data_IF_874882497898
#
_entry.id   IF_874882497898
#
_cell.length_a   1.000
_cell.length_b   1.000
_cell.length_c   1.000
_cell.angle_alpha   90.00
_cell.angle_beta   90.00
_cell.angle_gamma   90.00
#
_symmetry.space_group_name_H-M   'P 1'
#
loop_
_entity.id
_entity.type
_entity.pdbx_description
1 polymer ?
#
# COMPACT_ATOMS: atom_id res chain seq x y z
N UNK A 1 -12.73 1.29 0.72
CA UNK A 1 -11.60 0.51 2.17
C UNK A 1 -11.19 0.89 2.87
N UNK A 2 -11.81 0.31 3.90
CA UNK A 2 -11.18 1.38 5.75
C UNK A 2 -10.61 0.17 6.63
N UNK A 3 -9.14 0.05 6.74
CA UNK A 3 -8.58 -0.67 7.65
C UNK A 3 -9.79 -0.22 9.12
N UNK A 4 -9.46 -1.41 9.73
CA UNK A 4 -10.12 -2.11 11.12
C UNK A 4 -8.97 -1.89 11.95
N UNK A 5 -8.31 -3.15 11.19
CA UNK A 5 -7.37 -3.77 12.59
C UNK A 5 -5.95 -3.78 11.83
N UNK A 6 -4.48 -3.46 12.52
CA UNK A 6 -3.58 -4.37 12.07
C UNK A 6 -2.94 -4.57 13.13
N UNK A 7 -1.87 -5.53 12.55
CA UNK A 7 -0.66 -6.69 13.91
C UNK A 7 0.44 -6.42 13.33
N UNK A 8 1.03 -6.17 14.24
CA UNK A 8 2.54 -6.69 13.70
C UNK A 8 3.16 -7.15 14.81
N UNK A 9 4.61 -7.74 14.18
CA UNK A 9 5.05 -8.88 15.05
C UNK A 9 6.47 -8.45 14.67
N UNK A 10 7.63 -8.78 15.53
CA UNK A 10 9.03 -8.71 15.02
C UNK A 10 9.12 -7.84 13.73
N UNK A 11 8.55 -6.58 14.06
CA UNK A 11 8.82 -5.77 13.17
C UNK A 11 9.73 -4.59 13.43
N UNK A 12 10.26 -3.66 13.05
CA UNK A 12 11.42 -2.62 13.65
C UNK A 12 11.64 -2.79 15.75
N UNK A 13 11.00 -1.84 16.07
CA UNK A 13 11.02 -1.43 17.47
C UNK A 13 9.55 -2.54 17.95
N UNK A 14 8.26 -2.70 17.51
CA UNK A 14 7.57 -3.66 17.86
C UNK A 14 8.14 -5.47 17.99
N UNK A 15 7.33 -5.99 19.13
CA UNK A 15 7.49 -7.32 19.23
C UNK A 15 5.94 -8.02 18.98
N UNK A 16 5.69 -7.21 18.83
CA UNK A 16 3.57 -7.92 18.98
C UNK A 16 3.06 -6.87 19.36
N UNK A 17 2.23 -6.28 18.50
CA UNK A 17 1.38 -4.92 18.85
C UNK A 17 0.16 -5.29 17.84
N UNK A 18 -1.15 -4.96 18.36
CA UNK A 18 -2.37 -5.01 17.84
C UNK A 18 -3.27 -3.75 17.89
N UNK A 19 -3.61 -3.28 16.81
CA UNK A 19 -3.74 -1.76 16.73
C UNK A 19 -5.38 -1.68 16.15
N UNK A 20 -6.48 -1.33 17.07
CA UNK A 20 -7.57 -0.83 16.30
C UNK A 20 -7.61 0.08 15.70
N UNK A 21 -7.99 0.75 14.68
CA UNK A 21 -8.40 1.96 13.71
C UNK A 21 -9.88 2.61 13.83
N UNK A 22 -9.65 3.83 13.88
CA UNK A 22 -10.73 4.41 13.73
C UNK A 22 -10.83 4.85 12.18
N UNK A 23 -12.67 4.59 11.89
CA UNK A 23 -12.66 4.37 10.09
C UNK A 23 -12.22 5.40 9.55
N UNK A 24 -11.94 6.93 10.17
CA UNK A 24 -12.13 7.98 9.48
C UNK A 24 -10.67 8.72 9.57
N UNK A 25 -9.90 8.88 11.07
CA UNK A 25 -8.90 9.48 11.27
C UNK A 25 -8.34 8.80 12.42
N UNK A 26 -7.24 8.28 12.32
CA UNK A 26 -6.01 8.09 13.20
C UNK A 26 -4.77 9.23 13.33
N UNK A 27 -4.34 9.55 14.55
CA UNK A 27 -3.18 10.20 14.98
C UNK A 27 -2.37 9.81 15.73
N UNK A 28 -0.72 9.64 15.36
CA UNK A 28 -0.30 8.93 16.07
C UNK A 28 1.05 10.13 16.57
N UNK A 29 0.67 10.13 17.98
CA UNK A 29 1.19 11.29 19.11
C UNK A 29 2.67 9.99 20.01
N UNK A 30 3.35 10.82 20.15
CA UNK A 30 4.67 10.43 21.13
C UNK A 30 6.23 10.74 20.84
N UNK A 31 7.18 10.64 22.09
CA UNK A 31 8.39 11.59 21.74
C UNK A 31 8.79 10.58 20.42
N UNK A 32 10.09 11.65 20.11
CA UNK A 32 11.40 11.06 19.18
C UNK A 32 11.45 9.50 19.49
N UNK A 33 11.88 8.07 18.59
CA UNK A 33 11.88 7.05 18.83
C UNK A 33 10.74 5.77 19.28
N UNK A 34 9.37 6.48 19.45
CA UNK A 34 8.36 5.53 20.10
C UNK A 34 7.75 4.66 18.96
N UNK A 35 8.33 4.95 17.30
CA UNK A 35 8.32 3.76 16.58
C UNK A 35 7.09 4.43 15.82
N UNK A 36 6.66 5.51 16.21
CA UNK A 36 5.41 6.40 15.00
C UNK A 36 5.59 6.33 13.65
N UNK A 37 7.43 6.57 13.00
CA UNK A 37 7.44 6.18 11.21
C UNK A 37 7.05 4.66 11.34
N UNK A 38 7.60 3.72 12.04
CA UNK A 38 7.85 2.31 12.14
C UNK A 38 6.49 1.71 11.84
N UNK A 39 5.26 2.49 12.32
CA UNK A 39 3.80 1.97 12.57
C UNK A 39 3.71 2.62 10.93
N UNK A 40 4.24 3.61 10.65
CA UNK A 40 3.50 4.03 9.58
C UNK A 40 4.38 3.60 8.30
N UNK A 41 5.28 2.85 8.72
CA UNK A 41 6.40 1.72 7.06
C UNK A 41 5.38 0.66 7.46
N UNK A 42 5.20 0.03 8.43
CA UNK A 42 4.11 -1.37 8.23
C UNK A 42 2.96 -1.08 7.43
N UNK A 43 2.22 0.39 7.84
CA UNK A 43 1.19 0.62 6.69
C UNK A 43 1.25 0.94 5.37
N UNK A 44 2.60 1.38 5.26
CA UNK A 44 2.72 1.73 3.71
C UNK A 44 3.03 -0.07 3.18
N UNK A 45 3.68 -1.14 3.80
CA UNK A 45 3.88 -2.01 3.40
C UNK A 45 2.60 -3.06 3.05
N UNK A 46 1.39 -2.67 4.19
CA UNK A 46 -0.11 -3.11 4.10
C UNK A 46 -0.73 -3.08 3.20
N UNK A 47 -0.82 -1.53 2.74
CA UNK A 47 -1.44 -0.69 1.64
C UNK A 47 -0.96 -0.43 0.71
N UNK A 48 0.02 -1.44 0.43
CA UNK A 48 1.36 -1.47 -0.80
C UNK A 48 0.51 -2.86 -1.57
N UNK A 49 -0.01 -4.10 -0.75
CA UNK A 49 -0.56 -4.85 -0.99
C UNK A 49 -1.99 -4.85 -1.91
N UNK A 50 -2.20 -3.92 -1.88
CA UNK A 50 -3.45 -3.21 -2.79
C UNK A 50 -2.80 -3.63 -4.46
N UNK A 51 -1.88 -3.30 -4.49
CA UNK A 51 -0.94 -3.44 -5.65
C UNK A 51 -0.42 -4.97 -6.38
N UNK A 52 -1.14 -5.99 -5.60
CA UNK A 52 -0.47 -7.04 -5.83
C UNK A 52 -0.70 -7.87 -7.57
N UNK A 53 -1.85 -7.68 -7.41
CA UNK A 53 -2.43 -7.82 -9.25
C UNK A 53 -2.64 -7.07 -10.52
N UNK A 54 -1.98 -5.37 -10.21
CA UNK A 54 -1.76 -4.52 -10.79
C UNK A 54 -1.02 -4.45 -11.88
N UNK A 55 -0.69 -3.95 -12.97
CA UNK A 55 -0.33 -4.16 -14.37
C UNK A 55 1.23 -3.53 -13.29
N UNK A 56 2.24 -4.13 -12.95
CA UNK A 56 3.95 -3.08 -13.06
C UNK A 56 4.47 -3.06 -13.80
N UNK A 57 4.44 -3.39 -14.89
CA UNK A 57 5.48 -3.29 -16.27
C UNK A 57 4.53 -2.00 -17.12
N UNK A 58 3.42 -1.86 -17.06
CA UNK A 58 3.16 -0.38 -18.20
C UNK A 58 2.74 1.03 -16.97
N UNK A 59 2.76 0.46 -15.80
CA UNK A 59 2.15 1.93 -14.73
C UNK A 59 3.08 1.73 -13.58
N UNK A 60 4.69 1.63 -13.95
CA UNK A 60 5.63 1.98 -12.53
C UNK A 60 5.31 1.62 -11.19
N UNK A 61 4.27 1.01 -11.14
CA UNK A 61 3.43 0.83 -9.27
C UNK A 61 4.62 -0.02 -8.67
N UNK A 62 5.03 0.70 -7.82
CA UNK A 62 6.40 -0.42 -6.64
C UNK A 62 5.56 -0.83 -5.49
N UNK A 63 5.82 -2.23 -5.42
CA UNK A 63 4.83 -2.57 -4.12
C UNK A 63 6.01 -2.52 -3.18
N UNK A 64 5.93 -2.01 -1.92
CA UNK A 64 6.56 -1.99 -0.82
C UNK A 64 6.75 -3.31 -0.25
N UNK A 65 7.46 -4.26 0.54
CA UNK A 65 7.79 -5.09 0.82
C UNK A 65 8.39 -4.73 2.41
N UNK A 66 8.76 -5.78 3.13
CA UNK A 66 9.46 -6.12 4.73
C UNK A 66 11.53 -5.94 4.03
N UNK A 67 11.38 -5.19 4.39
CA UNK A 67 13.56 -5.11 4.08
C UNK A 67 14.42 -5.56 5.40
N UNK A 68 15.36 -6.01 5.32
CA UNK A 68 16.06 -6.56 6.28
C UNK A 68 16.10 -5.87 7.48
N UNK A 69 16.40 -4.30 7.14
CA UNK A 69 16.43 -3.25 8.37
C UNK A 69 14.73 -3.06 9.05
N UNK A 70 14.08 -3.98 8.46
CA UNK A 70 12.68 -3.92 9.39
C UNK A 70 12.82 -5.29 10.60
N UNK A 71 13.58 -6.13 10.61
CA UNK A 71 13.46 -7.20 11.20
C UNK A 71 14.15 -6.19 12.46
N UNK A 72 13.23 -6.96 13.56
CA UNK A 72 13.43 -6.62 15.18
C UNK A 72 14.51 -7.60 15.74
N UNK A 73 15.76 -6.70 16.04
CA UNK A 73 16.63 -7.07 16.75
C UNK A 73 16.79 -7.54 18.11
N UNK A 74 17.05 -8.39 18.59
CA UNK A 74 16.44 -8.46 20.18
C UNK A 74 18.57 -9.18 20.84
N UNK A 75 18.85 -8.51 21.74
CA UNK A 75 20.06 -9.38 22.64
C UNK A 75 19.97 -10.30 23.11
N UNK A 76 20.32 -11.30 22.80
CA UNK A 76 20.20 -12.81 23.44
C UNK A 76 22.04 -13.17 24.12
N UNK A 77 22.61 -13.07 25.28
CA UNK A 77 23.64 -13.11 25.36
C UNK A 77 24.97 -12.65 25.16
N UNK A 78 24.57 -11.51 24.70
CA UNK A 78 25.33 -10.62 24.38
C UNK A 78 25.81 -10.42 22.67
N UNK A 79 24.78 -11.27 21.98
CA UNK A 79 24.65 -10.95 20.25
C UNK A 79 23.36 -10.01 20.01
N UNK A 80 23.33 -9.99 19.02
CA UNK A 80 21.98 -9.27 18.26
C UNK A 80 21.35 -10.70 17.37
N UNK A 81 20.71 -10.80 18.05
CA UNK A 81 19.74 -12.17 16.84
C UNK A 81 18.34 -11.30 16.39
N UNK A 82 18.43 -12.02 14.98
CA UNK A 82 16.75 -11.41 14.66
C UNK A 82 15.68 -12.32 15.06
N UNK A 83 14.85 -11.70 14.81
CA UNK A 83 13.42 -11.96 15.19
C UNK A 83 12.78 -12.65 14.17
N UNK A 84 12.76 -13.93 13.83
CA UNK A 84 11.61 -14.23 12.43
C UNK A 84 10.60 -15.27 13.29
N UNK A 85 9.34 -14.99 12.22
CA UNK A 85 9.44 -14.47 11.44
C UNK A 85 8.67 -13.32 11.59
N UNK A 86 9.21 -12.25 10.64
CA UNK A 86 8.79 -10.56 10.60
C UNK A 86 7.22 -10.37 10.04
N UNK A 87 6.44 -9.83 10.60
CA UNK A 87 4.83 -10.02 10.38
C UNK A 87 4.20 -8.86 10.50
N UNK A 88 3.61 -8.45 9.36
CA UNK A 88 2.47 -7.46 9.51
C UNK A 88 1.15 -7.75 8.81
N UNK A 89 -0.11 -7.66 9.28
CA UNK A 89 -1.08 -8.27 9.02
C UNK A 89 -2.17 -7.36 9.46
N UNK A 90 -3.39 -6.98 8.38
CA UNK A 90 -4.40 -6.01 8.46
C UNK A 90 -5.84 -6.60 8.33
N UNK A 91 -6.72 -6.50 8.68
CA UNK A 91 -8.22 -6.46 8.86
C UNK A 91 -8.28 -5.36 7.86
N UNK A 92 -9.96 -5.51 7.04
CA UNK A 92 -10.50 -4.15 6.08
C UNK A 92 -11.56 -4.92 5.94
N UNK A 93 -12.55 -2.98 5.53
CA UNK A 93 -13.95 -3.57 4.93
C UNK A 93 -13.62 -2.93 3.47
N UNK A 94 -14.08 -3.59 2.66
CA UNK A 94 -13.95 -3.29 1.44
C UNK A 94 -15.40 -2.89 0.40
N UNK A 95 -15.47 -2.13 -0.72
CA UNK A 95 -16.02 -2.05 -1.07
C UNK A 95 -16.89 -3.43 -1.82
N UNK A 96 -18.11 -3.56 -1.73
CA UNK A 96 -18.77 -5.04 -2.31
C UNK A 96 -18.23 -5.62 -3.69
N UNK A 97 -18.47 -4.36 -4.54
CA UNK A 97 -18.19 -4.45 -6.16
C UNK A 97 -16.63 -4.98 -6.25
N UNK A 98 -15.76 -4.60 -5.42
CA UNK A 98 -14.81 -5.50 -5.06
C UNK A 98 -14.23 -7.06 -4.85
N UNK A 99 -15.51 -6.93 -4.26
CA UNK A 99 -15.06 -8.71 -3.52
C UNK A 99 -15.29 -9.67 -4.76
N UNK A 100 -14.68 -11.12 -4.49
CA UNK A 100 -14.94 -12.29 -5.34
C UNK A 100 -15.95 -12.74 -5.25
N UNK A 101 -16.85 -13.22 -6.96
CA UNK A 101 -17.57 -13.54 -6.72
C UNK A 101 -17.80 -14.81 -6.09
N UNK A 102 -18.96 -15.53 -5.80
CA UNK A 102 -19.15 -16.64 -4.99
C UNK A 102 -18.42 -18.04 -5.71
N UNK A 103 -18.17 -17.72 -6.82
CA UNK A 103 -18.18 -18.75 -7.95
C UNK A 103 -16.79 -19.32 -7.50
N UNK A 104 -16.06 -18.87 -6.69
CA UNK A 104 -14.69 -19.04 -6.38
C UNK A 104 -14.29 -19.38 -5.06
N UNK A 105 -14.19 -20.25 -4.91
CA UNK A 105 -13.79 -21.24 -3.66
C UNK A 105 -13.28 -20.39 -2.21
N UNK A 106 -13.52 -19.58 -2.17
CA UNK A 106 -13.27 -18.43 -1.08
C UNK A 106 -14.07 -18.36 -0.26
N UNK A 107 -13.91 -18.34 0.90
CA UNK A 107 -15.57 -18.53 2.35
C UNK A 107 -15.74 -17.07 1.95
N UNK A 108 -17.37 -17.13 2.09
CA UNK A 108 -18.11 -15.51 2.31
C UNK A 108 -17.27 -14.78 3.11
N UNK A 109 -17.37 -13.71 2.73
CA UNK A 109 -16.72 -12.63 3.34
C UNK A 109 -17.43 -12.18 4.57
N UNK A 110 -17.07 -12.13 5.67
CA UNK A 110 -18.41 -12.08 6.98
C UNK A 110 -18.39 -10.24 6.81
N UNK A 111 -19.28 -10.08 6.07
CA UNK A 111 -19.57 -8.16 6.57
C UNK A 111 -18.37 -7.27 5.60
N UNK A 112 -18.28 -8.04 4.14
CA UNK A 112 -17.34 -7.38 3.61
C UNK A 112 -15.59 -7.27 3.80
N UNK A 113 -15.63 -7.90 4.79
CA UNK A 113 -14.06 -7.99 6.15
C UNK A 113 -12.97 -8.61 4.88
N UNK A 114 -12.10 -8.06 4.63
CA UNK A 114 -11.00 -9.30 4.09
C UNK A 114 -9.30 -9.32 5.13
N UNK A 115 -9.05 -10.08 4.69
CA UNK A 115 -7.63 -10.48 6.04
C UNK A 115 -6.56 -10.43 5.48
N UNK A 116 -5.26 -10.20 5.41
CA UNK A 116 -4.26 -9.78 4.71
C UNK A 116 -2.76 -10.30 5.85
N UNK A 117 -2.22 -10.60 5.19
CA UNK A 117 -0.79 -11.22 5.96
C UNK A 117 0.40 -11.03 5.16
N UNK A 118 1.65 -9.98 5.23
CA UNK A 118 3.14 -9.80 4.49
C UNK A 118 4.14 -10.60 5.94
N UNK A 119 4.66 -11.04 5.33
CA UNK A 119 5.49 -12.08 5.98
C UNK A 119 7.03 -11.79 5.71
N UNK A 120 7.80 -12.17 6.14
CA UNK A 120 9.23 -12.26 5.93
C UNK A 120 9.96 -13.54 6.98
N UNK A 121 9.96 -14.60 6.31
CA UNK A 121 10.06 -16.16 6.97
C UNK A 121 11.77 -16.45 7.44
N UNK A 122 12.27 -15.84 6.90
CA UNK A 122 14.10 -15.46 6.92
C UNK A 122 14.62 -14.34 6.79
N UNK A 123 15.86 -14.24 7.44
CA UNK A 123 16.66 -13.13 7.24
C UNK A 123 17.32 -12.91 6.16
N UNK A 124 16.68 -11.67 5.82
CA UNK A 124 17.20 -11.01 4.46
C UNK A 124 16.19 -11.48 3.05
N UNK A 125 15.35 -12.43 3.67
CA UNK A 125 14.27 -13.31 2.79
C UNK A 125 13.53 -12.50 1.65
N UNK A 126 12.92 -12.97 0.96
CA UNK A 126 11.64 -11.81 0.19
C UNK A 126 10.53 -11.84 1.31
N UNK A 127 9.74 -10.79 1.39
CA UNK A 127 8.45 -10.50 1.59
C UNK A 127 7.31 -11.68 0.95
N UNK A 128 6.79 -12.48 1.35
CA UNK A 128 5.75 -13.30 1.09
C UNK A 128 4.04 -12.48 0.60
N UNK A 129 3.79 -13.03 -0.48
CA UNK A 129 2.36 -12.69 -0.26
C UNK A 129 1.39 -14.29 -0.95
N UNK A 130 1.91 -15.16 -0.17
CA UNK A 130 0.92 -16.28 0.23
C UNK A 130 -0.44 -15.79 0.92
N UNK A 131 -0.23 -15.46 2.19
CA UNK A 131 -1.24 -15.28 3.06
C UNK A 131 -2.09 -13.82 2.27
N UNK A 132 -1.72 -13.29 1.76
CA UNK A 132 -2.68 -11.97 0.89
C UNK A 132 -3.17 -12.39 -0.24
N UNK A 133 -3.86 -13.73 -0.30
CA UNK A 133 -4.92 -14.09 -1.26
C UNK A 133 -6.25 -12.88 -1.56
N UNK A 134 -6.97 -13.08 -0.34
CA UNK A 134 -8.07 -12.26 -0.35
C UNK A 134 -7.74 -10.16 -1.29
N UNK A 135 -6.60 -9.92 -0.43
CA UNK A 135 -6.21 -8.45 -0.81
C UNK A 135 -5.63 -8.70 -2.68
N UNK A 136 -5.12 -10.13 -2.74
CA UNK A 136 -4.99 -10.26 -4.36
C UNK A 136 -6.17 -10.23 -5.09
N UNK A 137 -7.07 -10.83 -4.85
CA UNK A 137 -8.61 -10.83 -5.45
C UNK A 137 -8.97 -9.99 -5.31
N UNK A 138 -9.34 -8.61 -4.20
CA UNK A 138 -9.71 -7.15 -4.42
C UNK A 138 -8.98 -6.37 -5.31
N UNK A 139 -7.71 -6.64 -5.97
CA UNK A 139 -6.83 -6.02 -6.28
C UNK A 139 -6.75 -6.35 -7.83
N UNK A 140 -6.85 -8.06 -8.15
CA UNK A 140 -7.38 -8.23 -9.76
C UNK A 140 -8.81 -7.29 -9.65
N UNK A 141 -9.78 -7.86 -8.89
CA UNK A 141 -11.59 -6.67 -8.93
C UNK A 141 -11.15 -5.62 -9.03
N UNK A 142 -10.48 -5.04 -8.99
CA UNK A 142 -9.93 -3.16 -9.08
C UNK A 142 -9.70 -2.92 -10.77
N UNK A 143 -8.29 -4.03 -11.15
CA UNK A 143 -7.86 -3.62 -12.28
C UNK A 143 -8.79 -3.89 -13.48
N UNK A 144 -9.82 -4.90 -13.21
CA UNK A 144 -10.69 -5.34 -13.80
C UNK A 144 -11.79 -4.11 -14.35
N UNK A 145 -12.14 -3.94 -13.21
CA UNK A 145 -12.98 -2.49 -13.24
C UNK A 145 -12.55 -1.47 -13.74
N UNK A 146 -11.19 -1.31 -13.74
CA UNK A 146 -10.44 -0.03 -14.42
C UNK A 146 -10.67 -0.73 -16.20
N UNK A 147 -10.32 -1.46 -16.18
CA UNK A 147 -9.89 -1.80 -17.66
C UNK A 147 -11.03 -2.05 -17.80
N UNK A 148 -12.40 -2.67 -17.67
CA UNK A 148 -13.73 -2.29 -18.55
C UNK A 148 -14.28 -0.58 -18.95
N UNK A 149 -13.62 -0.16 -18.21
CA UNK A 149 -14.35 1.51 -17.76
C UNK A 149 -15.48 1.62 -16.84
N UNK A 150 -15.57 0.38 -16.24
CA UNK A 150 -16.89 0.81 -15.07
C UNK A 150 -16.19 1.86 -14.16
N UNK A 151 -18.00 2.43 -14.37
CA UNK A 151 -17.72 3.86 -13.13
C UNK A 151 -17.34 3.39 -11.56
N UNK A 152 -16.18 3.04 -10.74
CA UNK A 152 -16.42 2.38 -9.55
C UNK A 152 -15.71 3.21 -8.73
N UNK A 153 -15.60 3.50 -7.27
CA UNK A 153 -14.35 4.31 -6.25
C UNK A 153 -13.50 3.46 -6.60
N UNK A 154 -12.07 3.82 -7.08
CA UNK A 154 -11.17 3.12 -6.71
C UNK A 154 -10.28 3.79 -5.26
N UNK A 155 -9.82 3.47 -4.18
CA UNK A 155 -9.32 3.73 -3.33
C UNK A 155 -7.87 4.62 -3.37
N UNK A 156 -8.11 5.43 -3.22
CA UNK A 156 -7.26 6.85 -2.70
C UNK A 156 -5.95 6.67 -2.21
N UNK A 157 -4.62 6.14 -2.45
CA UNK A 157 -3.69 5.86 -1.61
C UNK A 157 -2.80 7.37 -1.33
N UNK A 158 -2.23 7.87 -0.97
CA UNK A 158 -0.67 8.71 -0.54
C UNK A 158 -0.13 8.23 0.73
N UNK A 159 1.40 8.07 0.66
CA UNK A 159 2.57 8.03 1.82
C UNK A 159 3.15 9.43 1.60
N UNK A 160 3.21 10.28 2.82
CA UNK A 160 4.30 11.21 3.01
C UNK A 160 5.24 10.82 3.48
N UNK A 161 6.12 10.49 3.33
CA UNK A 161 7.47 9.88 4.28
C UNK A 161 8.24 11.42 4.89
N UNK A 162 8.96 11.66 5.75
CA UNK A 162 10.01 12.39 6.13
C UNK A 162 10.86 13.17 5.48
N UNK A 163 11.76 12.29 4.75
CA UNK A 163 12.56 12.04 3.61
C UNK A 163 11.94 12.52 2.62
N UNK A 164 10.47 13.03 2.28
CA UNK A 164 10.44 13.76 1.28
C UNK A 164 11.23 14.99 0.67
N UNK A 165 11.98 15.45 1.59
CA UNK A 165 12.37 16.63 1.41
C UNK A 165 13.87 16.57 0.98
N UNK A 166 14.18 14.89 0.97
CA UNK A 166 15.79 14.67 0.99
C UNK A 166 15.70 14.57 -0.47
N UNK A 167 15.48 14.08 -0.94
CA UNK A 167 15.77 13.06 -2.48
C UNK A 167 14.49 13.31 -3.58
N UNK A 168 14.67 14.12 -4.78
CA UNK A 168 13.71 14.75 -5.47
C UNK A 168 14.17 13.42 -6.94
N UNK A 169 13.10 12.61 -7.30
CA UNK A 169 13.11 11.68 -7.90
C UNK A 169 13.22 12.84 -9.42
N UNK A 170 13.52 12.38 -10.39
CA UNK A 170 13.70 13.07 -11.63
C UNK A 170 12.96 11.89 -12.84
N UNK A 171 12.28 11.21 -12.52
CA UNK A 171 11.52 10.65 -13.68
C UNK A 171 10.40 10.97 -14.11
N UNK A 172 10.53 11.07 -15.23
CA UNK A 172 9.60 12.01 -16.35
C UNK A 172 8.90 11.38 -17.63
N UNK A 173 8.89 10.35 -17.55
CA UNK A 173 8.08 9.34 -18.66
C UNK A 173 6.54 9.66 -17.96
N UNK A 174 6.29 10.40 -18.59
CA UNK A 174 4.45 10.78 -18.62
C UNK A 174 4.16 10.53 -20.41
N UNK A 175 3.74 9.69 -20.45
CA UNK A 175 3.47 8.78 -21.81
C UNK A 175 2.20 8.81 -21.62
N UNK A 176 1.23 9.68 -22.47
CA UNK A 176 -0.05 9.50 -22.87
C UNK A 176 -1.06 9.14 -21.86
N UNK A 177 -2.11 9.61 -22.59
CA UNK A 177 -3.47 9.87 -21.91
C UNK A 177 -3.33 8.20 -20.59
N UNK A 178 -3.92 8.48 -19.69
CA UNK A 178 -3.48 7.27 -19.00
C UNK A 178 -4.50 6.60 -17.76
N UNK A 179 -4.27 5.10 -17.90
CA UNK A 179 -5.06 4.51 -17.02
C UNK A 179 -5.84 5.20 -15.71
N UNK A 180 -6.91 5.28 -15.18
CA UNK A 180 -7.22 5.72 -13.58
C UNK A 180 -6.42 4.99 -12.62
N UNK A 181 -5.12 3.92 -13.19
CA UNK A 181 -4.23 3.95 -12.19
C UNK A 181 -2.85 4.38 -12.00
N UNK A 182 -2.83 5.05 -12.74
CA UNK A 182 -1.85 6.33 -12.98
C UNK A 182 -2.09 7.30 -11.42
N UNK A 183 -3.02 7.40 -10.41
CA UNK A 183 -3.02 7.67 -9.72
C UNK A 183 -2.05 6.76 -8.58
N UNK A 184 -1.98 5.80 -8.87
CA UNK A 184 -1.45 4.99 -7.89
C UNK A 184 0.48 4.60 -8.19
N UNK A 185 1.06 5.32 -8.99
CA UNK A 185 2.13 5.96 -9.36
C UNK A 185 3.35 6.29 -8.57
N UNK A 186 4.21 5.81 -7.88
CA UNK A 186 5.19 6.31 -6.47
C UNK A 186 4.06 6.83 -5.11
N UNK A 187 3.25 6.80 -5.31
CA UNK A 187 1.99 7.00 -4.33
C UNK A 187 2.52 6.27 -2.92
N UNK A 188 2.90 5.21 -3.22
CA UNK A 188 3.81 4.63 -1.63
C UNK A 188 5.33 4.97 -1.77
N UNK A 189 5.80 5.86 -2.80
CA UNK A 189 7.27 6.10 -2.60
C UNK A 189 7.36 7.27 -1.13
N UNK A 190 8.66 6.52 -0.84
CA UNK A 190 9.60 7.67 0.11
C UNK A 190 9.86 9.09 -0.51
N UNK A 191 10.24 9.18 -1.51
CA UNK A 191 10.81 10.49 -2.59
C UNK A 191 9.38 10.92 -3.10
N UNK A 192 9.61 12.19 -2.92
CA UNK A 192 8.53 13.00 -3.92
C UNK A 192 9.03 13.43 -4.97
N UNK A 193 7.91 13.06 -6.15
CA UNK A 193 8.39 13.77 -7.25
C UNK A 193 7.46 15.11 -7.79
N UNK A 194 7.78 15.61 -7.28
CA UNK A 194 7.11 17.08 -7.86
C UNK A 194 6.87 17.49 -8.88
N UNK A 195 8.00 17.18 -9.60
CA UNK A 195 7.86 17.22 -11.27
C UNK A 195 6.76 16.24 -11.96
N UNK A 196 6.45 15.18 -11.12
CA UNK A 196 5.41 14.27 -11.83
C UNK A 196 3.84 15.00 -11.52
N UNK A 197 3.98 15.43 -10.82
CA UNK A 197 2.41 15.95 -9.63
C UNK A 197 2.33 17.15 -10.64
N UNK A 198 3.12 17.96 -10.81
CA UNK A 198 3.38 19.29 -11.58
C UNK A 198 2.74 19.15 -13.15
N UNK A 199 3.33 17.90 -13.74
CA UNK A 199 3.20 17.37 -15.48
C UNK A 199 1.88 16.93 -15.33
N UNK A 200 1.67 16.12 -14.07
CA UNK A 200 0.00 15.84 -14.29
C UNK A 200 -1.05 16.86 -13.82
N UNK A 201 -0.65 17.46 -13.09
CA UNK A 201 -1.37 19.25 -13.17
C UNK A 201 -1.58 19.68 -14.43
N UNK A 202 -0.51 20.19 -15.36
CA UNK A 202 -1.18 20.10 -16.49
C UNK A 202 -1.01 19.67 -17.34
N UNK A 203 -1.18 18.43 -17.47
CA UNK A 203 -1.86 17.52 -18.36
C UNK A 203 -3.66 17.73 -18.16
N UNK A 204 -4.21 17.90 -16.77
CA UNK A 204 -5.32 17.32 -16.89
C UNK A 204 -5.99 18.77 -16.74
N UNK A 205 -5.26 19.73 -17.03
CA UNK A 205 -6.01 21.11 -17.01
C UNK A 205 -5.94 21.44 -18.77
N UNK A 206 -4.92 21.14 -19.29
CA UNK A 206 -5.12 21.24 -20.72
C UNK A 206 -5.84 20.72 -21.74
N UNK A 207 -6.33 19.22 -21.60
CA UNK A 207 -7.41 18.31 -21.70
C UNK A 207 -8.74 19.43 -21.04
N UNK A 208 -8.91 19.61 -19.67
CA UNK A 208 -10.15 20.39 -19.23
C UNK A 208 -10.43 22.16 -20.25
N UNK A 209 -9.38 22.41 -20.53
CA UNK A 209 -9.37 23.34 -21.56
C UNK A 209 -9.93 23.28 -23.02
N UNK A 210 -9.16 21.75 -23.29
CA UNK A 210 -9.64 21.39 -25.07
C UNK A 210 -11.21 21.09 -25.11
N UNK A 211 -11.57 20.10 -23.55
CA UNK A 211 -12.76 19.65 -23.85
C UNK A 211 -13.96 21.20 -23.70
N UNK A 212 -13.54 22.12 -23.01
CA UNK A 212 -14.29 23.38 -22.72
C UNK A 212 -14.44 23.92 -23.99
N UNK A 213 -13.34 24.27 -24.84
CA UNK A 213 -13.10 24.86 -26.01
C UNK A 213 -14.24 23.96 -27.42
N UNK A 214 -13.81 22.93 -26.92
CA UNK A 214 -14.90 21.97 -27.97
C UNK A 214 -16.31 21.69 -27.83
N UNK A 215 -16.85 22.03 -26.86
CA UNK A 215 -18.57 22.04 -26.57
C UNK A 215 -18.67 23.75 -26.69
#
# INVERSE_FOLDING_TARGET
MKLNKIEIKNFKCFENESIILHPKLNILMGNNGTGKTSLLEAFRILIGSLYLAFDKYKEKIEMPGIVKDDIRLKTVSKSLEPQIPTNVSANAVVDEVFLPTPEQPYQLFDNNEITWLRSMETFGGKTTTRDAKEMFAVSKKIQEAVRNGDEVNIPLVAYFSTDRYKKERRDTDISKAGSRMRGYFNALDTTTNTKFFLDLYYTETLDEIQNNVAS
#
